data_IF_685958320902
#
_entry.id   IF_685958320902
#
_cell.length_a   1.000
_cell.length_b   1.000
_cell.length_c   1.000
_cell.angle_alpha   90.00
_cell.angle_beta   90.00
_cell.angle_gamma   90.00
#
_symmetry.space_group_name_H-M   'P 1'
#
loop_
_entity.id
_entity.type
_entity.pdbx_description
1 polymer ?
#
# COMPACT_ATOMS: atom_id res chain seq x y z
N UNK A 1 -10.75 -13.80 -1.02
CA UNK A 1 -9.94 -14.25 -0.46
C UNK A 1 -8.17 -14.78 -1.18
N UNK A 2 -7.07 -14.85 -0.48
CA UNK A 2 -6.27 -15.56 -0.95
C UNK A 2 -6.64 -16.26 -2.33
N UNK A 3 -7.31 -17.46 -1.38
CA UNK A 3 -7.46 -18.75 -1.97
C UNK A 3 -8.95 -18.51 -3.31
N UNK A 4 -9.17 -17.45 -3.86
CA UNK A 4 -10.02 -17.19 -4.93
C UNK A 4 -9.53 -16.81 -5.91
N UNK A 5 -7.91 -16.30 -5.84
CA UNK A 5 -7.13 -16.49 -7.25
C UNK A 5 -7.01 -17.10 -8.78
N UNK A 6 -7.84 -16.33 -9.54
CA UNK A 6 -7.92 -17.13 -10.67
C UNK A 6 -6.27 -17.01 -11.69
N UNK A 7 -5.25 -17.90 -11.69
CA UNK A 7 -4.59 -18.45 -12.23
C UNK A 7 -4.72 -18.01 -13.63
N UNK A 8 -5.36 -18.52 -14.53
CA UNK A 8 -5.76 -18.94 -15.43
C UNK A 8 -5.93 -17.64 -16.37
N UNK A 9 -6.12 -16.35 -15.74
CA UNK A 9 -6.29 -15.03 -16.50
C UNK A 9 -4.92 -14.89 -16.76
N UNK A 10 -3.87 -14.30 -17.88
CA UNK A 10 -3.09 -14.01 -17.80
C UNK A 10 -2.80 -12.81 -17.62
N UNK A 11 -2.37 -12.79 -16.60
CA UNK A 11 -2.09 -11.55 -15.40
C UNK A 11 -0.69 -11.08 -15.01
N UNK A 12 0.30 -12.14 -15.15
CA UNK A 12 1.67 -12.21 -15.12
C UNK A 12 2.12 -12.81 -13.45
N UNK A 13 0.84 -13.45 -12.72
CA UNK A 13 1.03 -13.99 -11.37
C UNK A 13 1.44 -14.85 -11.14
N UNK A 14 2.99 -15.80 -10.42
CA UNK A 14 3.90 -16.58 -10.05
C UNK A 14 2.64 -16.60 -8.91
N UNK A 15 2.78 -17.71 -9.26
CA UNK A 15 1.82 -18.93 -8.12
C UNK A 15 2.87 -19.25 -6.89
N UNK A 16 3.95 -19.06 -7.24
CA UNK A 16 4.85 -19.48 -6.01
C UNK A 16 4.92 -17.99 -4.82
N UNK A 17 5.16 -17.58 -5.84
CA UNK A 17 5.22 -15.90 -4.96
C UNK A 17 4.16 -15.58 -4.90
N UNK A 18 3.14 -15.62 -5.34
CA UNK A 18 1.41 -15.31 -4.06
C UNK A 18 1.62 -16.33 -2.70
N UNK A 19 1.62 -17.73 -3.10
CA UNK A 19 1.70 -18.34 -1.64
C UNK A 19 3.06 -17.74 -1.04
N UNK A 20 3.96 -17.65 -1.09
CA UNK A 20 4.87 -16.82 0.15
C UNK A 20 4.19 -15.93 0.20
N UNK A 21 4.50 -14.81 -0.64
CA UNK A 21 3.51 -13.45 -0.15
C UNK A 21 2.12 -14.19 1.30
N UNK A 22 1.47 -14.84 0.84
CA UNK A 22 0.34 -15.34 1.66
C UNK A 22 1.04 -15.91 3.03
N UNK A 23 1.94 -16.48 3.41
CA UNK A 23 2.87 -16.59 4.62
C UNK A 23 3.07 -15.43 5.59
N UNK A 24 2.73 -14.18 4.92
CA UNK A 24 2.75 -13.13 5.99
C UNK A 24 3.99 -13.10 6.28
N UNK A 25 5.21 -13.56 5.58
CA UNK A 25 6.73 -13.51 5.99
C UNK A 25 7.27 -12.09 6.10
N UNK A 26 7.01 -11.42 4.93
CA UNK A 26 7.34 -10.19 4.09
C UNK A 26 7.01 -8.99 5.31
N UNK A 27 5.72 -9.47 5.99
CA UNK A 27 5.15 -8.29 6.95
C UNK A 27 6.05 -8.46 8.30
N UNK A 28 6.61 -9.49 8.36
CA UNK A 28 7.30 -9.73 9.49
C UNK A 28 8.91 -8.79 9.43
N UNK A 29 9.47 -9.41 8.28
CA UNK A 29 10.28 -8.40 7.62
C UNK A 29 10.63 -7.10 7.53
N UNK A 30 9.44 -6.58 7.29
CA UNK A 30 9.18 -5.14 7.41
C UNK A 30 9.52 -4.76 5.85
N UNK A 31 9.21 -5.84 4.77
CA UNK A 31 9.41 -5.52 3.29
C UNK A 31 8.05 -4.86 2.93
N UNK A 32 8.38 -3.97 1.70
CA UNK A 32 7.48 -3.18 1.13
C UNK A 32 7.52 -4.09 -0.19
N UNK A 33 6.17 -4.03 -0.65
CA UNK A 33 5.26 -4.70 -2.00
C UNK A 33 4.99 -3.42 -2.49
N UNK A 34 4.88 -3.89 -3.96
CA UNK A 34 4.27 -2.62 -5.41
C UNK A 34 4.04 -3.85 -5.96
N UNK A 35 2.29 -3.54 -6.16
CA UNK A 35 1.85 -4.62 -7.36
C UNK A 35 1.34 -3.52 -8.62
N UNK A 36 1.99 -3.53 -9.19
CA UNK A 36 1.88 -2.91 -10.70
C UNK A 36 1.33 -3.64 -11.79
N UNK A 37 0.82 -2.81 -12.87
CA UNK A 37 0.26 -3.29 -13.89
C UNK A 37 -0.88 -2.29 -14.27
N UNK A 38 -1.19 -2.59 -15.24
CA UNK A 38 -2.65 -1.38 -16.09
C UNK A 38 -3.96 -1.59 -15.49
N UNK A 39 -4.92 -0.62 -15.58
CA UNK A 39 -5.95 -0.54 -14.62
C UNK A 39 -6.73 -1.63 -15.38
N UNK A 40 -7.71 -2.08 -14.80
CA UNK A 40 -8.63 -3.15 -14.33
C UNK A 40 -7.93 -5.00 -14.28
N UNK A 41 -6.79 -4.58 -14.27
CA UNK A 41 -6.11 -6.41 -14.04
C UNK A 41 -6.33 -6.64 -12.33
N UNK A 42 -7.26 -6.22 -11.45
CA UNK A 42 -7.11 -6.55 -10.28
C UNK A 42 -6.07 -6.33 -8.95
N UNK A 43 -5.58 -5.38 -9.09
CA UNK A 43 -4.40 -4.90 -8.35
C UNK A 43 -4.80 -4.83 -7.33
N UNK A 44 -6.00 -3.88 -7.11
CA UNK A 44 -6.35 -3.77 -5.60
C UNK A 44 -7.29 -4.70 -5.30
N UNK A 45 -7.50 -5.52 -5.80
CA UNK A 45 -8.28 -6.76 -5.20
C UNK A 45 -7.42 -7.80 -4.66
N UNK A 46 -6.03 -7.81 -5.36
CA UNK A 46 -4.53 -8.37 -4.73
C UNK A 46 -4.05 -7.83 -3.51
N UNK A 47 -4.53 -6.65 -3.60
CA UNK A 47 -3.80 -6.06 -2.19
C UNK A 47 -4.74 -6.17 -0.94
N UNK A 48 -6.09 -6.18 -1.26
CA UNK A 48 -7.01 -6.20 -0.85
C UNK A 48 -7.18 -8.04 -0.20
N UNK A 49 -7.00 -9.00 -0.95
CA UNK A 49 -6.63 -10.28 -0.17
C UNK A 49 -5.55 -10.23 0.16
N UNK A 50 -4.28 -9.96 0.03
CA UNK A 50 -3.48 -10.35 0.91
C UNK A 50 -3.56 -9.07 1.97
N UNK A 51 -4.51 -8.11 2.23
CA UNK A 51 -4.54 -7.53 3.46
C UNK A 51 -5.43 -8.76 4.45
N UNK A 52 -6.50 -8.70 3.64
CA UNK A 52 -7.60 -10.02 4.52
C UNK A 52 -7.04 -10.99 4.86
N UNK A 53 -5.77 -11.64 4.68
CA UNK A 53 -4.96 -12.62 5.29
C UNK A 53 -4.05 -11.91 5.92
N UNK A 54 -3.48 -10.68 5.81
CA UNK A 54 -3.19 -10.25 6.90
C UNK A 54 -3.73 -9.89 8.26
N UNK A 55 -5.17 -9.53 8.30
CA UNK A 55 -5.73 -9.21 9.35
C UNK A 55 -6.31 -10.48 9.65
N UNK A 56 -6.58 -11.88 8.74
CA UNK A 56 -6.74 -13.38 9.72
C UNK A 56 -5.65 -13.71 10.63
N UNK A 57 -4.26 -13.36 9.90
CA UNK A 57 -3.18 -13.36 11.16
C UNK A 57 -2.58 -12.29 12.16
N UNK A 58 -3.94 -11.33 12.53
CA UNK A 58 -3.24 -10.59 13.67
C UNK A 58 -2.98 -9.24 13.33
N UNK A 59 -2.78 -8.99 12.04
CA UNK A 59 -1.50 -8.18 11.70
C UNK A 59 -2.35 -6.82 11.53
N UNK A 60 -2.41 -5.19 12.41
CA UNK A 60 -3.10 -4.00 12.09
C UNK A 60 -3.19 -3.82 10.74
N UNK A 61 -4.46 -3.61 9.89
CA UNK A 61 -4.08 -3.33 7.98
C UNK A 61 -4.91 -2.04 8.04
N UNK A 62 -4.33 -1.04 7.40
CA UNK A 62 -5.35 0.28 7.05
C UNK A 62 -5.18 0.21 5.66
N UNK A 63 -5.95 0.70 4.75
CA UNK A 63 -6.00 0.66 3.57
C UNK A 63 -6.36 2.34 2.82
N UNK A 64 -5.76 2.47 2.26
CA UNK A 64 -5.71 4.26 1.99
C UNK A 64 -5.82 4.51 0.25
N UNK A 65 -6.68 4.93 -0.52
CA UNK A 65 -6.92 5.63 -1.18
C UNK A 65 -6.05 6.82 -1.29
N UNK A 66 -5.06 6.93 -2.24
CA UNK A 66 -4.07 8.05 -2.25
C UNK A 66 -4.47 9.56 -2.52
N UNK A 67 -5.92 9.43 -3.26
CA UNK A 67 -6.42 10.91 -3.83
C UNK A 67 -6.64 11.39 -2.71
N UNK A 68 -7.73 10.38 -2.24
CA UNK A 68 -8.63 10.89 -0.21
C UNK A 68 -7.78 10.87 0.48
N UNK A 69 -6.11 10.44 0.84
CA UNK A 69 -5.29 10.45 1.59
C UNK A 69 -4.66 11.95 1.41
N UNK A 70 -4.24 12.46 -0.03
CA UNK A 70 -3.77 13.84 -0.03
C UNK A 70 -4.97 14.91 0.32
N UNK A 71 -6.21 14.66 -0.20
CA UNK A 71 -7.39 15.77 0.35
C UNK A 71 -7.64 15.56 2.30
N UNK A 72 -6.87 14.37 2.43
CA UNK A 72 -7.33 14.42 3.79
C UNK A 72 -6.39 15.44 4.73
N UNK A 73 -4.92 14.71 4.16
CA UNK A 73 -3.60 15.34 5.00
C UNK A 73 -3.66 17.39 4.79
N UNK A 74 -4.14 17.37 3.63
CA UNK A 74 -4.16 18.84 3.21
C UNK A 74 -5.44 19.50 4.16
N UNK A 75 -6.08 18.56 4.65
CA UNK A 75 -7.09 19.45 5.68
C UNK A 75 -6.45 19.12 7.28
N UNK A 76 -5.72 18.26 7.70
CA UNK A 76 -5.16 17.88 8.71
C UNK A 76 -4.02 18.76 8.87
N UNK A 77 -3.49 19.24 8.06
CA UNK A 77 -2.63 20.71 8.70
C UNK A 77 -3.15 21.81 8.74
N UNK A 78 -4.35 21.97 8.70
CA UNK A 78 -5.07 23.33 8.47
C UNK A 78 -5.83 23.17 10.28
N UNK A 79 -6.07 21.82 10.34
CA UNK A 79 -6.92 21.83 12.11
C UNK A 79 -5.71 20.83 12.85
N UNK A 80 -5.08 20.72 12.87
CA UNK A 80 -3.83 20.06 13.65
C UNK A 80 -3.95 18.91 13.86
N UNK A 81 -4.45 17.90 13.17
CA UNK A 81 -4.63 16.72 13.46
C UNK A 81 -3.65 15.45 12.50
N UNK A 82 -2.74 16.49 11.57
CA UNK A 82 -1.51 16.01 11.08
C UNK A 82 -0.80 15.33 11.45
N UNK A 83 -0.10 15.12 13.01
CA UNK A 83 0.53 14.40 13.26
C UNK A 83 0.00 13.20 14.20
N UNK A 84 -0.99 13.46 14.28
CA UNK A 84 -1.98 12.33 14.96
C UNK A 84 -2.22 11.25 13.96
N UNK A 85 -2.61 11.48 12.85
CA UNK A 85 -2.68 10.59 11.51
C UNK A 85 -1.80 9.93 11.13
N UNK A 86 -0.39 10.92 10.80
CA UNK A 86 0.96 10.30 10.63
C UNK A 86 1.15 9.32 11.30
N UNK A 87 1.23 10.05 12.64
CA UNK A 87 1.79 8.16 13.87
C UNK A 87 1.00 7.60 13.69
N UNK A 88 -0.28 7.58 13.46
CA UNK A 88 -1.31 6.45 12.92
C UNK A 88 -0.96 5.45 12.19
N UNK A 89 -0.53 5.97 11.08
CA UNK A 89 -0.37 5.34 9.93
C UNK A 89 0.86 4.72 9.78
N UNK A 90 2.26 5.17 10.64
CA UNK A 90 3.18 4.89 10.77
C UNK A 90 3.52 3.45 11.53
N UNK A 91 2.63 3.03 12.66
CA UNK A 91 2.56 2.43 13.87
C UNK A 91 1.79 1.22 13.22
N UNK A 92 1.06 1.22 12.14
CA UNK A 92 -0.04 0.16 11.54
C UNK A 92 1.32 -0.87 10.54
N UNK A 93 0.92 -2.07 10.70
CA UNK A 93 1.63 -3.54 10.54
C UNK A 93 1.71 -3.15 9.03
N UNK A 94 0.53 -3.39 8.19
CA UNK A 94 0.49 -2.99 6.95
C UNK A 94 -0.26 -2.26 6.48
N UNK A 95 -0.08 -1.10 6.08
CA UNK A 95 -0.53 -0.10 5.01
C UNK A 95 -0.50 0.02 3.58
N UNK A 96 -1.35 -0.04 3.21
CA UNK A 96 -1.45 -0.09 1.71
C UNK A 96 -2.23 1.36 1.29
N UNK A 97 -0.94 1.92 0.43
CA UNK A 97 -1.58 3.32 -0.16
C UNK A 97 -2.02 2.63 -1.97
N UNK A 98 -3.13 2.57 -2.08
CA UNK A 98 -4.01 2.25 -3.62
C UNK A 98 -4.29 3.24 -4.06
N UNK A 99 -3.85 2.98 -5.55
CA UNK A 99 -3.80 4.27 -6.40
C UNK A 99 -2.57 5.20 -7.25
N UNK A 100 -1.46 4.29 -6.22
CA UNK A 100 -0.05 5.57 -6.65
C UNK A 100 -0.04 5.92 -7.84
N UNK A 101 0.21 7.57 -8.00
CA UNK A 101 0.57 7.99 -9.39
C UNK A 101 -0.43 8.02 -10.11
N UNK A 102 -1.56 8.32 -9.79
CA UNK A 102 -2.95 8.63 -10.53
C UNK A 102 -2.73 10.01 -10.82
N UNK A 103 -1.89 10.81 -9.84
CA UNK A 103 -1.83 12.74 -10.08
C UNK A 103 -0.36 12.18 -9.94
N UNK A 104 0.12 13.57 -10.18
CA UNK A 104 1.92 14.39 -9.89
C UNK A 104 1.40 14.63 -8.41
N UNK A 105 2.33 14.13 -7.15
CA UNK A 105 2.58 15.21 -6.18
C UNK A 105 2.75 16.57 -5.86
N UNK A 106 1.76 17.12 -5.60
CA UNK A 106 2.07 18.81 -5.04
C UNK A 106 3.62 18.43 -4.28
N UNK A 107 4.34 19.63 -3.98
CA UNK A 107 5.67 19.57 -3.30
C UNK A 107 5.49 19.23 -1.44
N UNK A 108 4.16 20.01 -1.01
CA UNK A 108 4.00 19.10 0.24
C UNK A 108 3.15 17.51 0.36
N UNK A 109 2.59 17.42 -0.87
CA UNK A 109 2.08 15.93 -0.14
C UNK A 109 3.33 14.96 -0.53
N UNK A 110 4.24 15.41 -1.12
CA UNK A 110 5.70 14.30 -1.78
C UNK A 110 6.47 14.57 -0.46
N UNK A 111 6.65 15.78 0.55
CA UNK A 111 7.04 15.83 1.99
C UNK A 111 6.26 14.74 2.76
N UNK A 112 4.49 14.83 2.65
CA UNK A 112 4.53 14.05 3.74
C UNK A 112 4.48 12.85 3.58
N UNK A 113 4.76 12.03 2.28
CA UNK A 113 4.38 10.80 1.70
C UNK A 113 6.23 10.39 1.91
N UNK A 114 7.10 11.40 1.64
CA UNK A 114 8.24 10.89 1.77
C UNK A 114 8.51 10.64 3.70
N UNK A 115 7.98 11.71 4.42
CA UNK A 115 7.81 11.46 5.95
C UNK A 115 7.14 10.16 6.57
N UNK A 116 6.06 9.59 5.88
CA UNK A 116 5.51 8.58 6.28
C UNK A 116 6.44 7.20 5.77
N UNK A 117 6.94 7.44 4.56
CA UNK A 117 7.81 5.91 4.30
C UNK A 117 8.73 6.04 4.89
N UNK A 118 9.69 6.88 5.06
CA UNK A 118 10.97 6.84 5.87
C UNK A 118 11.05 6.51 7.33
N UNK A 119 9.60 6.84 7.77
CA UNK A 119 9.00 6.27 9.42
C UNK A 119 9.05 4.73 9.48
N UNK A 120 8.29 4.06 8.03
CA UNK A 120 8.03 3.15 8.05
C UNK A 120 8.99 1.90 7.85
N UNK A 121 9.86 2.16 6.83
CA UNK A 121 11.10 1.83 6.41
C UNK A 121 11.51 0.92 7.06
N UNK A 122 12.04 -0.14 6.77
CA UNK A 122 12.72 -1.43 7.58
C UNK A 122 11.71 -2.33 8.98
N UNK A 123 11.19 -1.05 9.58
CA UNK A 123 10.28 -1.22 10.04
C UNK A 123 8.86 -2.16 10.68
N UNK A 124 7.65 -1.70 9.23
CA UNK A 124 6.78 -1.72 8.77
C UNK A 124 6.33 -1.98 7.48
N UNK A 125 5.44 -2.49 6.87
CA UNK A 125 4.89 -2.67 5.34
C UNK A 125 4.40 -2.25 4.65
N UNK A 126 4.68 -1.38 3.49
CA UNK A 126 4.11 -0.77 3.10
C UNK A 126 3.54 -1.26 1.73
N UNK A 127 2.15 -1.88 1.00
CA UNK A 127 2.01 -2.02 -0.14
C UNK A 127 1.17 -1.05 -0.99
N UNK A 128 2.05 -0.79 -2.11
CA UNK A 128 1.53 0.09 -2.97
C UNK A 128 1.30 -0.41 -4.40
N UNK A 129 -0.44 0.04 -4.97
CA UNK A 129 -0.45 -0.46 -6.08
C UNK A 129 -0.44 0.63 -7.09
N UNK A 130 0.33 0.67 -8.31
CA UNK A 130 -0.09 1.28 -9.42
C UNK A 130 -0.52 0.98 -10.75
N UNK A 131 -0.69 2.37 -11.42
CA UNK A 131 -0.86 1.85 -12.86
C UNK A 131 0.44 2.29 -13.19
N UNK A 132 1.44 3.36 -12.99
CA UNK A 132 2.48 4.05 -13.56
C UNK A 132 4.12 2.96 -13.36
N UNK A 133 4.76 3.01 -14.14
CA UNK A 133 6.19 2.19 -14.34
C UNK A 133 6.47 2.79 -13.00
N UNK A 134 7.44 1.88 -12.05
CA UNK A 134 8.39 2.64 -11.27
C UNK A 134 8.87 3.95 -11.11
N UNK A 135 9.78 3.63 -12.96
CA UNK A 135 11.29 4.15 -13.34
C UNK A 135 10.32 6.06 -13.53
N UNK A 136 9.06 6.30 -13.16
CA UNK A 136 8.44 7.39 -13.50
C UNK A 136 7.52 7.92 -12.13
N UNK A 137 8.36 7.33 -11.64
CA UNK A 137 7.34 8.09 -10.01
C UNK A 137 8.50 9.04 -9.82
N UNK A 138 9.55 9.73 -9.93
CA UNK A 138 10.20 10.86 -9.83
C UNK A 138 9.81 12.20 -10.99
#
# INVERSE_FOLDING_TARGET
CLEDIDYRSPRGLDKSLILQLGSGQWLRDGLNLIIGGPTGVGKTWLACALAHKACRDGYSVRYLRLPRLMEELGLAHGDGRFAKLMAGYAKTDLLILDDWGLAPFTAPQRRDMLELLDDRYGNRSTLVTSQMPVDKWH
#
